data_IF_128583416210
#
_entry.id   IF_128583416210
#
_cell.length_a   1.000
_cell.length_b   1.000
_cell.length_c   1.000
_cell.angle_alpha   90.00
_cell.angle_beta   90.00
_cell.angle_gamma   90.00
#
_symmetry.space_group_name_H-M   'P 1'
#
loop_
_entity.id
_entity.type
_entity.pdbx_description
1 polymer ?
#
# COMPACT_ATOMS: atom_id res chain seq x y z
N UNK A 1 -37.93 -4.02 11.96
CA UNK A 1 -37.70 -5.95 11.08
C UNK A 1 -37.29 -5.58 9.76
N UNK A 2 -38.24 -4.61 9.01
CA UNK A 2 -38.33 -4.49 7.24
C UNK A 2 -36.95 -4.08 7.20
N UNK A 3 -36.64 -3.12 7.72
CA UNK A 3 -35.07 -2.39 7.02
C UNK A 3 -34.28 -3.13 7.50
N UNK A 4 -33.64 -4.07 8.63
CA UNK A 4 -32.91 -4.92 8.36
C UNK A 4 -32.84 -6.34 7.55
N UNK A 5 -33.90 -6.58 7.26
CA UNK A 5 -34.14 -7.70 6.18
C UNK A 5 -34.08 -7.28 4.61
N UNK A 6 -34.22 -5.71 4.39
CA UNK A 6 -33.89 -5.10 3.46
C UNK A 6 -32.14 -4.73 2.90
N UNK A 7 -31.75 -4.64 4.34
CA UNK A 7 -30.03 -4.86 4.27
C UNK A 7 -29.43 -5.92 3.94
N UNK A 8 -29.84 -6.68 4.61
CA UNK A 8 -29.17 -8.14 4.87
C UNK A 8 -29.76 -8.59 3.14
N UNK A 9 -30.84 -8.35 2.09
CA UNK A 9 -30.65 -8.75 0.89
C UNK A 9 -30.00 -8.22 0.06
N UNK A 10 -29.53 -6.42 0.48
CA UNK A 10 -28.65 -6.04 -0.35
C UNK A 10 -27.43 -6.58 -0.22
N UNK A 11 -27.25 -6.65 1.41
CA UNK A 11 -25.60 -7.39 1.20
C UNK A 11 -25.22 -8.47 0.34
N UNK A 12 -26.43 -9.40 0.76
CA UNK A 12 -25.71 -10.92 -0.36
C UNK A 12 -25.84 -10.63 -1.36
N UNK A 13 -26.50 -9.41 -2.46
CA UNK A 13 -26.36 -9.02 -3.60
C UNK A 13 -25.05 -8.41 -4.10
N UNK A 14 -24.31 -7.82 -3.21
CA UNK A 14 -22.91 -7.50 -2.92
C UNK A 14 -21.75 -8.32 -2.98
N UNK A 15 -21.76 -9.71 -2.52
CA UNK A 15 -21.08 -10.38 -1.99
C UNK A 15 -20.11 -10.60 -2.75
N UNK A 16 -20.58 -10.87 -4.29
CA UNK A 16 -19.29 -11.05 -5.43
C UNK A 16 -18.52 -9.79 -5.74
N UNK A 17 -19.45 -8.28 -5.68
CA UNK A 17 -18.19 -7.51 -5.72
C UNK A 17 -17.39 -7.27 -4.69
N UNK A 18 -17.79 -7.72 -3.51
CA UNK A 18 -16.37 -8.03 -2.37
C UNK A 18 -15.44 -8.86 -2.38
N UNK A 19 -15.76 -9.86 -3.11
CA UNK A 19 -15.23 -10.94 -3.08
C UNK A 19 -14.08 -10.79 -4.57
N UNK A 20 -14.62 -9.75 -5.36
CA UNK A 20 -13.65 -9.16 -6.31
C UNK A 20 -12.55 -8.31 -5.86
N UNK A 21 -13.23 -7.49 -4.84
CA UNK A 21 -12.25 -6.47 -3.94
C UNK A 21 -11.08 -6.93 -3.86
N UNK A 22 -11.49 -8.39 -2.91
CA UNK A 22 -10.92 -8.64 -1.54
C UNK A 22 -9.55 -9.78 -2.59
N UNK A 23 -9.66 -10.14 -3.95
CA UNK A 23 -8.91 -10.48 -4.78
C UNK A 23 -7.86 -9.33 -5.01
N UNK A 24 -8.61 -8.56 -5.54
CA UNK A 24 -7.65 -7.44 -5.81
C UNK A 24 -6.56 -6.91 -4.77
N UNK A 25 -7.50 -7.17 -3.24
CA UNK A 25 -6.38 -6.57 -2.14
C UNK A 25 -5.61 -7.11 -1.84
N UNK A 26 -5.79 -8.75 -1.76
CA UNK A 26 -4.69 -9.58 -1.82
C UNK A 26 -3.79 -9.63 -2.64
N UNK A 27 -3.97 -9.67 -4.16
CA UNK A 27 -2.87 -9.21 -5.30
C UNK A 27 -1.96 -7.53 -5.03
N UNK A 28 -2.36 -6.85 -4.29
CA UNK A 28 -1.98 -5.45 -4.52
C UNK A 28 -0.99 -5.47 -3.11
N UNK A 29 -1.80 -6.33 -1.76
CA UNK A 29 -1.06 -6.88 -0.78
C UNK A 29 0.21 -7.47 -0.80
N UNK A 30 0.57 -8.36 -1.74
CA UNK A 30 1.83 -9.28 -2.06
C UNK A 30 2.50 -8.60 -2.87
N UNK A 31 2.09 -7.55 -3.82
CA UNK A 31 2.84 -6.83 -4.44
C UNK A 31 3.36 -5.23 -3.52
N UNK A 32 3.32 -5.02 -2.88
CA UNK A 32 3.41 -4.04 -1.89
C UNK A 32 4.62 -4.75 -0.94
N UNK A 33 4.10 -6.17 -0.34
CA UNK A 33 5.05 -6.80 0.29
C UNK A 33 6.19 -6.91 -0.32
N UNK A 34 6.40 -7.74 -1.51
CA UNK A 34 6.97 -7.78 -2.41
C UNK A 34 8.31 -6.53 -2.66
N UNK A 35 7.82 -5.89 -2.81
CA UNK A 35 8.26 -4.29 -3.04
C UNK A 35 9.28 -3.70 -1.75
N UNK A 36 8.75 -3.91 -0.53
CA UNK A 36 9.42 -3.78 0.76
C UNK A 36 10.46 -4.95 0.90
N UNK A 37 10.46 -5.84 0.97
CA UNK A 37 10.99 -6.84 0.80
C UNK A 37 12.28 -6.82 -0.16
N UNK A 38 12.06 -6.21 -1.77
CA UNK A 38 13.15 -5.86 -2.21
C UNK A 38 14.05 -5.05 -2.56
N UNK A 39 13.48 -4.18 -1.54
CA UNK A 39 14.46 -3.22 -1.34
C UNK A 39 15.11 -3.07 0.29
N UNK A 40 14.37 -4.25 0.72
CA UNK A 40 15.46 -3.90 2.26
C UNK A 40 14.51 -3.31 3.03
N UNK A 41 13.51 -2.86 3.45
CA UNK A 41 13.09 -1.99 4.14
C UNK A 41 13.06 -2.76 5.72
N UNK A 42 14.16 -1.87 6.82
CA UNK A 42 13.82 -2.17 7.92
C UNK A 42 14.11 -0.74 8.97
N UNK A 43 13.80 -1.45 9.69
CA UNK A 43 14.31 -0.38 10.88
C UNK A 43 14.65 0.98 11.11
N UNK A 44 15.97 0.81 10.23
CA UNK A 44 16.99 2.22 10.15
C UNK A 44 16.11 2.85 8.62
N UNK A 45 15.15 2.91 8.06
CA UNK A 45 14.15 3.01 7.05
C UNK A 45 13.48 4.03 7.70
N UNK A 46 13.22 4.17 9.56
CA UNK A 46 12.04 5.40 9.77
C UNK A 46 13.14 6.34 10.92
N UNK A 47 14.34 6.06 10.82
CA UNK A 47 15.12 6.68 11.13
C UNK A 47 14.52 8.24 10.68
N UNK A 48 14.09 9.12 12.19
CA UNK A 48 14.13 10.28 11.49
C UNK A 48 15.37 11.22 10.77
N UNK A 49 15.44 12.06 10.29
CA UNK A 49 16.25 12.86 9.72
C UNK A 49 16.03 14.49 10.08
N UNK A 50 17.13 15.03 10.46
CA UNK A 50 16.79 16.84 10.98
C UNK A 50 17.72 17.06 9.82
N UNK A 51 17.57 18.90 9.90
CA UNK A 51 18.08 19.86 9.32
C UNK A 51 18.11 19.53 7.47
N UNK A 52 19.28 19.34 6.60
CA UNK A 52 18.80 19.45 5.17
C UNK A 52 18.29 17.97 4.84
N UNK A 53 18.12 16.49 5.82
CA UNK A 53 18.26 15.86 5.18
C UNK A 53 19.27 15.28 4.53
N UNK A 54 20.42 15.60 4.09
CA UNK A 54 21.21 14.81 3.31
C UNK A 54 21.39 13.03 3.73
N UNK A 55 21.26 12.55 2.90
CA UNK A 55 21.59 11.03 3.11
C UNK A 55 20.62 10.36 3.49
N UNK A 56 19.27 10.76 3.26
CA UNK A 56 18.28 10.26 3.98
C UNK A 56 17.93 8.91 3.29
N UNK A 57 18.35 7.75 3.67
CA UNK A 57 18.08 6.22 3.65
C UNK A 57 16.99 5.85 3.68
N UNK A 58 15.95 6.40 4.23
CA UNK A 58 14.73 6.15 4.78
C UNK A 58 13.82 6.27 3.24
N UNK A 59 14.07 7.62 2.59
CA UNK A 59 13.58 8.49 2.17
C UNK A 59 13.61 7.91 0.59
N UNK A 60 14.82 7.80 0.74
CA UNK A 60 15.03 6.94 -0.65
C UNK A 60 14.81 5.97 -1.25
N UNK A 61 14.47 4.73 0.42
CA UNK A 61 14.11 3.67 -0.12
C UNK A 61 12.55 3.59 -0.47
N UNK A 62 11.39 4.37 0.50
CA UNK A 62 10.35 4.49 0.11
C UNK A 62 10.40 4.88 -1.66
N UNK A 63 10.88 5.91 -1.99
CA UNK A 63 11.09 6.37 -3.74
C UNK A 63 11.28 4.62 -4.37
N UNK A 64 12.24 4.19 -4.06
CA UNK A 64 12.07 2.82 -5.29
C UNK A 64 11.52 1.59 -4.51
N UNK A 65 10.76 1.55 -3.52
CA UNK A 65 9.54 0.71 -3.17
C UNK A 65 8.32 1.16 -3.70
N UNK A 66 8.02 2.89 -4.01
CA UNK A 66 6.97 3.26 -4.58
C UNK A 66 7.39 2.80 -6.37
N UNK A 67 8.75 3.49 -6.95
CA UNK A 67 9.07 2.87 -8.16
C UNK A 67 8.65 1.49 -8.63
N UNK A 68 8.97 0.52 -7.71
CA UNK A 68 8.64 -0.95 -8.04
C UNK A 68 6.95 -1.28 -7.85
N UNK A 69 6.56 -1.13 -7.13
CA UNK A 69 5.47 -0.93 -6.71
C UNK A 69 4.36 -0.78 -7.77
N UNK A 70 4.43 0.39 -8.43
CA UNK A 70 4.82 1.11 -9.68
C UNK A 70 4.87 1.05 -11.22
N UNK A 71 5.73 0.13 -11.54
CA UNK A 71 6.93 -0.59 -12.46
C UNK A 71 6.88 0.57 -12.88
N UNK A 72 7.71 2.15 -12.66
CA UNK A 72 8.41 2.82 -12.75
C UNK A 72 9.70 3.19 -13.06
N UNK A 73 10.51 3.44 -13.97
CA UNK A 73 12.07 3.43 -13.53
C UNK A 73 12.83 4.86 -12.26
N UNK A 74 11.61 5.69 -11.91
CA UNK A 74 11.82 6.03 -10.53
C UNK A 74 10.38 6.50 -10.50
N UNK A 75 10.51 7.09 -9.05
CA UNK A 75 9.52 8.21 -8.08
C UNK A 75 9.92 8.74 -7.39
N UNK A 76 9.07 9.90 -7.23
CA UNK A 76 9.33 11.12 -5.80
C UNK A 76 8.31 11.07 -5.22
N UNK A 77 8.01 11.02 -3.74
CA UNK A 77 7.57 10.74 -2.76
C UNK A 77 8.08 11.24 -1.62
N UNK A 78 7.49 12.44 -1.19
CA UNK A 78 7.92 13.53 -0.52
C UNK A 78 6.57 14.00 0.47
N UNK A 79 6.57 14.34 1.58
CA UNK A 79 5.37 14.68 2.47
C UNK A 79 5.45 16.39 2.39
N UNK A 80 6.33 17.12 2.00
CA UNK A 80 6.20 18.84 1.41
C UNK A 80 4.98 19.01 0.63
#
# INVERSE_FOLDING_TARGET
PAVYARGEKVLEGLKDRFAAIDQVAEHNQAKVLWAMQKNRVSAACFAATTGYGYDDYGRDNLERVYADVFHTEAALVRPQ
#
